data_IF_525219655211
#
_entry.id   IF_525219655211
#
_cell.length_a   1.000
_cell.length_b   1.000
_cell.length_c   1.000
_cell.angle_alpha   90.00
_cell.angle_beta   90.00
_cell.angle_gamma   90.00
#
_symmetry.space_group_name_H-M   'P 1'
#
loop_
_entity.id
_entity.type
_entity.pdbx_description
1 polymer ?
#
# COMPACT_ATOMS: atom_id res chain seq x y z
N UNK A 1 11.25 -11.40 -3.31
CA UNK A 1 12.49 -11.79 -4.03
C UNK A 1 12.63 -13.68 -3.71
N UNK A 2 12.93 -13.86 -2.40
CA UNK A 2 13.36 -15.32 -1.85
C UNK A 2 12.61 -16.24 -2.47
N UNK A 3 10.99 -15.47 -2.21
CA UNK A 3 9.79 -16.78 -2.82
C UNK A 3 9.23 -16.32 -4.12
N UNK A 4 10.23 -16.01 -5.52
CA UNK A 4 10.27 -15.53 -6.80
C UNK A 4 9.37 -14.06 -7.02
N UNK A 5 9.11 -13.76 -6.09
CA UNK A 5 8.16 -12.84 -6.64
C UNK A 5 9.06 -11.22 -7.64
N UNK A 6 8.43 -10.85 -8.05
CA UNK A 6 9.13 -9.72 -9.18
C UNK A 6 9.30 -8.51 -7.68
N UNK A 7 9.85 -8.02 -7.23
CA UNK A 7 10.23 -6.71 -6.44
C UNK A 7 10.29 -5.48 -7.08
N UNK A 8 10.11 -4.80 -7.08
CA UNK A 8 10.13 -2.90 -7.86
C UNK A 8 9.73 -1.98 -6.49
N UNK A 9 11.07 -1.23 -6.53
CA UNK A 9 11.28 -0.41 -5.62
C UNK A 9 11.16 1.12 -6.01
N UNK A 10 10.06 1.85 -5.76
CA UNK A 10 10.01 3.62 -5.93
C UNK A 10 10.48 4.21 -5.08
N UNK A 11 11.34 4.85 -4.96
CA UNK A 11 12.13 5.47 -4.61
C UNK A 11 12.18 7.22 -4.98
N UNK A 12 12.82 7.81 -4.31
CA UNK A 12 12.52 9.19 -4.09
C UNK A 12 13.95 9.86 -4.63
N UNK A 13 14.28 10.99 -5.11
CA UNK A 13 15.52 11.61 -4.93
C UNK A 13 15.37 12.16 -3.67
N UNK A 14 16.63 12.19 -2.72
CA UNK A 14 16.85 13.24 -1.62
C UNK A 14 18.41 13.90 -2.14
N UNK A 15 18.48 14.87 -1.08
CA UNK A 15 19.86 15.05 -1.08
C UNK A 15 20.52 14.10 -0.72
N UNK A 16 20.49 12.98 0.28
CA UNK A 16 21.01 12.52 1.11
C UNK A 16 21.33 11.30 0.22
N UNK A 17 22.55 10.58 0.13
CA UNK A 17 22.71 9.29 -0.33
C UNK A 17 22.10 8.46 0.12
N UNK A 18 21.20 7.47 -0.62
CA UNK A 18 20.44 6.34 -0.03
C UNK A 18 20.99 5.21 -1.14
N UNK A 19 21.18 4.53 -0.45
CA UNK A 19 21.59 3.03 -1.26
C UNK A 19 19.92 1.85 -1.18
N UNK A 20 19.59 1.50 -2.45
CA UNK A 20 18.69 1.17 -2.77
C UNK A 20 18.66 -0.27 -2.09
N UNK A 21 17.52 -0.75 -1.58
CA UNK A 21 17.57 -1.82 -1.25
C UNK A 21 17.68 -3.24 -2.36
N UNK A 22 18.97 -4.05 -1.40
CA UNK A 22 18.94 -4.91 -1.97
C UNK A 22 18.35 -6.01 -2.47
N UNK A 23 17.35 -6.09 -2.28
CA UNK A 23 16.33 -7.59 -2.62
C UNK A 23 15.17 -7.35 -4.29
N UNK A 24 15.74 -5.66 -4.46
CA UNK A 24 14.85 -5.04 -5.36
C UNK A 24 15.71 -5.71 -7.19
N UNK A 25 14.35 -6.56 -7.65
CA UNK A 25 14.61 -6.67 -9.27
C UNK A 25 14.73 -5.59 -10.05
N UNK A 26 13.81 -4.45 -9.85
CA UNK A 26 14.18 -3.04 -10.59
C UNK A 26 13.77 -1.93 -9.35
N UNK A 27 14.60 -0.92 -9.69
CA UNK A 27 14.14 0.20 -8.86
C UNK A 27 13.65 1.69 -10.08
N UNK A 28 12.91 2.25 -9.88
CA UNK A 28 12.70 3.29 -9.92
C UNK A 28 12.64 4.69 -9.13
N UNK A 29 13.42 5.94 -9.90
CA UNK A 29 13.58 6.83 -8.57
C UNK A 29 13.13 7.94 -9.47
N UNK A 30 12.12 8.56 -8.06
CA UNK A 30 11.41 9.98 -9.05
C UNK A 30 11.81 11.19 -8.16
N UNK A 31 11.81 12.20 -8.58
CA UNK A 31 12.61 13.31 -8.39
C UNK A 31 11.11 14.34 -7.26
N UNK A 32 10.58 13.54 -8.04
CA UNK A 32 8.84 14.65 -7.19
C UNK A 32 8.20 13.96 -6.39
N UNK A 33 7.91 14.23 -5.02
CA UNK A 33 6.91 12.99 -3.67
C UNK A 33 5.70 13.15 -4.69
N UNK A 34 4.83 13.90 -5.03
CA UNK A 34 3.13 13.79 -5.57
C UNK A 34 3.40 13.05 -6.34
N UNK A 35 4.00 12.63 -7.52
CA UNK A 35 4.05 11.86 -9.04
C UNK A 35 4.54 10.55 -8.76
N UNK A 36 5.47 9.92 -7.14
CA UNK A 36 5.59 9.01 -6.82
C UNK A 36 4.38 8.40 -6.36
N UNK A 37 3.64 9.13 -5.39
CA UNK A 37 2.27 8.69 -4.53
C UNK A 37 1.49 8.05 -5.13
N UNK A 38 1.26 9.33 -6.52
CA UNK A 38 -0.05 8.97 -7.54
C UNK A 38 0.46 8.02 -8.17
N UNK A 39 1.72 7.37 -8.66
CA UNK A 39 1.72 6.17 -9.37
C UNK A 39 1.56 4.98 -8.15
N UNK A 40 2.31 5.03 -7.02
CA UNK A 40 1.88 3.59 -6.46
C UNK A 40 0.60 3.64 -5.87
N UNK A 41 -0.21 4.55 -5.95
CA UNK A 41 -1.92 4.42 -5.91
C UNK A 41 -1.90 3.98 -7.09
N UNK A 42 -1.76 4.29 -8.35
CA UNK A 42 -2.37 4.04 -9.58
C UNK A 42 -2.01 2.76 -9.83
N UNK A 43 -0.84 1.89 -9.94
CA UNK A 43 -0.76 0.45 -9.86
C UNK A 43 -0.80 -0.22 -8.98
N UNK A 44 -1.23 0.20 -7.66
CA UNK A 44 -1.76 -1.14 -7.03
C UNK A 44 -2.53 -1.55 -6.96
N UNK A 45 -2.72 -2.64 -6.45
CA UNK A 45 -4.12 -2.95 -5.54
C UNK A 45 -4.44 -2.81 -4.03
N UNK A 46 -3.68 -3.01 -3.92
CA UNK A 46 -3.44 -2.59 -1.97
C UNK A 46 -2.13 -1.87 -1.41
N UNK A 47 -2.55 -1.91 -0.32
CA UNK A 47 -1.67 -1.41 0.54
C UNK A 47 -1.07 -2.29 1.93
N UNK A 48 0.12 -2.62 1.67
CA UNK A 48 0.32 -3.21 3.14
C UNK A 48 1.26 -2.30 3.92
N UNK A 49 0.96 -1.28 4.94
CA UNK A 49 1.54 -0.45 5.51
C UNK A 49 2.74 -1.13 6.47
N UNK A 50 3.93 -1.43 6.76
CA UNK A 50 4.87 -1.86 7.54
C UNK A 50 5.33 -0.66 8.63
N UNK A 51 5.74 -1.36 10.01
CA UNK A 51 6.79 0.23 10.90
C UNK A 51 7.65 0.37 9.69
N UNK A 52 7.16 2.12 10.38
CA UNK A 52 8.02 3.24 9.50
C UNK A 52 7.59 4.59 9.67
N UNK A 53 8.64 5.64 9.48
CA UNK A 53 8.61 6.95 9.85
C UNK A 53 7.81 7.78 9.12
N UNK A 54 8.06 9.26 9.20
CA UNK A 54 6.87 10.03 8.69
C UNK A 54 6.55 9.74 7.20
N UNK A 55 7.45 9.27 6.48
CA UNK A 55 7.40 8.91 4.77
C UNK A 55 6.37 7.92 4.79
N UNK A 56 5.89 6.78 5.46
CA UNK A 56 5.02 5.38 5.75
C UNK A 56 3.62 6.50 5.99
N UNK A 57 3.40 7.00 6.83
CA UNK A 57 2.70 8.20 7.42
C UNK A 57 1.87 8.30 6.27
N UNK A 58 2.64 9.55 5.66
CA UNK A 58 2.66 10.10 4.62
C UNK A 58 1.54 9.28 3.58
N UNK A 59 2.24 8.12 3.41
CA UNK A 59 1.40 7.13 2.04
C UNK A 59 0.56 6.58 2.69
N UNK A 60 0.37 6.45 4.32
CA UNK A 60 -1.05 5.50 4.58
C UNK A 60 -2.17 6.62 4.70
N UNK A 61 -1.99 7.93 5.43
CA UNK A 61 -3.13 9.10 6.07
C UNK A 61 -3.43 9.34 4.28
N UNK A 62 -2.87 9.55 3.27
CA UNK A 62 -2.94 9.53 1.39
C UNK A 62 -4.18 9.02 1.44
N UNK A 63 -3.57 7.98 1.21
CA UNK A 63 -4.54 6.59 0.67
C UNK A 63 -5.61 6.40 1.36
N UNK A 64 -6.05 6.30 3.01
CA UNK A 64 -6.94 6.29 3.74
C UNK A 64 -7.74 7.27 3.24
N UNK A 65 -7.41 8.75 3.14
CA UNK A 65 -8.46 9.96 2.74
C UNK A 65 -8.96 9.42 1.35
N UNK A 66 -7.92 8.98 0.48
CA UNK A 66 -8.46 8.86 -1.22
C UNK A 66 -9.97 7.67 -1.02
N UNK A 67 -9.04 6.46 0.27
CA UNK A 67 -10.84 5.64 0.26
C UNK A 67 -11.92 6.16 0.78
N UNK A 68 -11.98 6.98 2.46
CA UNK A 68 -12.79 7.69 2.55
C UNK A 68 -13.27 8.66 1.60
N UNK A 69 -12.86 9.41 0.87
CA UNK A 69 -13.13 10.42 0.10
C UNK A 69 -14.01 9.73 -1.11
N UNK A 70 -14.14 8.24 -1.73
CA UNK A 70 -14.26 7.44 -2.25
C UNK A 70 -13.75 7.88 -4.15
N UNK A 71 -12.89 9.02 -3.65
CA UNK A 71 -11.81 8.50 -5.05
C UNK A 71 -10.97 7.46 -5.27
N UNK A 72 -10.75 6.71 -4.42
CA UNK A 72 -10.32 5.26 -4.89
C UNK A 72 -11.30 4.90 -4.41
N UNK A 73 -11.84 3.49 -5.18
CA UNK A 73 -12.84 2.39 -4.53
C UNK A 73 -11.66 1.08 -4.46
N UNK A 74 -12.85 -0.09 -3.66
CA UNK A 74 -12.47 -0.80 -3.50
C UNK A 74 -11.06 -1.44 -3.75
N UNK A 75 -10.52 -0.39 -2.56
CA UNK A 75 -9.19 -0.58 -2.13
C UNK A 75 -8.59 -0.95 -0.93
N UNK A 76 -8.03 -2.35 -0.05
CA UNK A 76 -8.14 -3.07 0.81
C UNK A 76 -6.45 -2.13 1.53
N UNK A 77 -6.58 -2.03 2.64
CA UNK A 77 -5.78 -1.51 3.46
C UNK A 77 -5.31 -2.34 4.69
N UNK A 78 -4.10 -2.79 4.55
CA UNK A 78 -3.63 -3.29 5.58
C UNK A 78 -2.66 -2.86 6.50
N UNK A 79 -2.71 -2.37 7.90
CA UNK A 79 -1.73 -1.69 9.05
C UNK A 79 -1.24 -2.87 9.46
N UNK A 80 0.26 -3.36 9.63
CA UNK A 80 0.54 -4.61 9.62
C UNK A 80 2.02 -3.95 10.80
N UNK A 81 1.95 -4.75 11.85
CA UNK A 81 2.80 -4.24 13.29
C UNK A 81 1.81 -3.96 14.65
N UNK A 82 0.66 -4.94 15.19
CA UNK A 82 -0.18 -4.06 16.27
C UNK A 82 0.82 -3.23 17.30
N UNK A 83 1.70 -4.21 17.68
CA UNK A 83 2.39 -3.27 18.65
C UNK A 83 3.13 -2.06 18.65
N UNK A 84 3.63 -1.78 17.31
CA UNK A 84 4.18 -0.61 16.51
C UNK A 84 3.26 0.64 16.59
N UNK A 85 1.83 -0.06 16.12
CA UNK A 85 0.55 1.10 15.35
C UNK A 85 -0.04 1.19 16.52
N UNK A 86 -0.19 1.06 17.45
CA UNK A 86 -0.85 0.92 18.95
C UNK A 86 -1.57 2.24 19.09
N UNK A 87 -0.46 3.20 19.31
CA UNK A 87 -0.70 4.66 19.81
C UNK A 87 -1.63 5.11 18.42
N UNK A 88 -1.31 5.09 17.51
CA UNK A 88 -1.77 5.41 16.18
C UNK A 88 -3.37 5.04 16.17
N UNK A 89 -3.61 3.29 16.35
CA UNK A 89 -4.95 3.34 16.34
C UNK A 89 -5.97 3.82 17.70
N UNK A 90 -5.09 4.16 18.74
CA UNK A 90 -5.99 4.68 19.52
C UNK A 90 -6.07 6.16 19.37
N UNK A 91 -5.28 6.84 18.66
CA UNK A 91 -4.97 8.49 17.41
C UNK A 91 -6.58 8.30 17.23
N UNK A 92 -6.74 7.22 16.29
CA UNK A 92 -7.86 7.26 14.86
C UNK A 92 -9.03 6.64 15.73
N UNK A 93 -9.44 5.87 16.69
CA UNK A 93 -10.56 5.56 17.74
C UNK A 93 -10.76 6.74 18.13
N UNK A 94 -9.94 7.52 19.13
CA UNK A 94 -9.72 9.42 19.64
C UNK A 94 -11.10 10.04 18.35
N UNK A 95 -10.40 9.87 17.19
CA UNK A 95 -11.19 10.95 16.06
C UNK A 95 -12.60 10.39 15.85
N UNK A 96 -13.01 9.14 15.72
CA UNK A 96 -14.12 8.53 15.60
C UNK A 96 -14.94 8.99 16.81
N UNK A 97 -14.31 9.02 17.92
CA UNK A 97 -15.17 9.21 19.41
C UNK A 97 -15.45 10.80 19.08
N UNK A 98 -14.49 11.52 18.86
CA UNK A 98 -14.89 12.92 18.50
C UNK A 98 -15.56 13.67 17.05
N UNK A 99 -16.24 12.26 16.53
CA UNK A 99 -17.03 12.99 15.08
C UNK A 99 -16.42 13.48 14.09
N UNK A 100 -14.76 13.32 13.94
CA UNK A 100 -13.86 14.39 12.97
C UNK A 100 -13.58 12.89 12.06
N UNK A 101 -13.82 12.05 12.28
CA UNK A 101 -14.19 10.69 11.22
C UNK A 101 -15.07 9.93 11.14
N UNK A 102 -15.83 9.39 10.59
CA UNK A 102 -17.10 8.63 11.27
C UNK A 102 -16.69 6.87 11.28
N UNK A 103 -18.13 6.87 12.12
CA UNK A 103 -17.44 4.76 12.82
C UNK A 103 -16.93 3.50 11.38
N UNK A 104 -17.69 4.00 10.72
CA UNK A 104 -17.29 3.36 9.55
C UNK A 104 -16.48 3.26 8.46
N UNK A 105 -15.40 4.64 9.03
CA UNK A 105 -13.60 4.77 8.81
C UNK A 105 -13.36 3.73 9.30
N UNK A 106 -13.18 3.60 10.41
CA UNK A 106 -12.88 2.88 11.01
C UNK A 106 -12.80 1.19 10.30
N UNK A 107 -13.49 0.53 9.42
CA UNK A 107 -13.70 -0.40 8.73
C UNK A 107 -12.52 -0.44 7.89
N UNK A 108 -12.32 0.92 7.60
CA UNK A 108 -11.33 0.96 5.96
C UNK A 108 -9.87 0.16 6.02
N UNK A 109 -9.41 0.20 7.15
CA UNK A 109 -8.19 -0.17 7.32
C UNK A 109 -7.89 -1.67 8.28
N UNK A 110 -7.65 -3.00 7.86
CA UNK A 110 -7.20 -4.12 9.06
C UNK A 110 -6.13 -3.97 9.53
N UNK A 111 -6.24 -4.46 11.03
CA UNK A 111 -4.74 -4.00 11.64
C UNK A 111 -4.62 -5.00 12.18
N UNK A 112 -3.52 -5.77 11.49
CA UNK A 112 -3.10 -6.97 12.14
C UNK A 112 -1.49 -7.21 12.36
N UNK A 113 -1.06 -8.24 12.77
CA UNK A 113 -0.15 -8.79 13.02
C UNK A 113 0.16 -10.23 12.26
N UNK A 114 -0.80 -10.75 11.99
CA UNK A 114 -1.08 -12.11 11.12
C UNK A 114 -1.05 -12.15 9.08
N UNK A 115 0.20 -12.68 9.29
CA UNK A 115 0.59 -12.59 7.40
C UNK A 115 -0.31 -13.28 6.53
N UNK A 116 -1.52 -14.37 7.39
CA UNK A 116 -2.33 -15.03 5.96
C UNK A 116 -3.67 -14.06 6.18
N UNK A 117 -3.75 -13.51 7.77
CA UNK A 117 -4.21 -12.71 7.90
C UNK A 117 -5.02 -11.46 6.36
N UNK A 118 -3.80 -11.02 6.75
CA UNK A 118 -3.77 -9.95 6.25
C UNK A 118 -3.64 -10.29 4.32
N UNK A 119 -2.85 -11.35 3.72
CA UNK A 119 -3.09 -11.67 2.49
C UNK A 119 -4.48 -12.26 2.47
N UNK A 120 -5.32 -13.05 3.03
CA UNK A 120 -6.57 -13.42 2.48
C UNK A 120 -7.40 -11.97 2.59
N UNK A 121 -7.09 -11.42 3.07
CA UNK A 121 -8.21 -9.74 3.37
C UNK A 121 -7.90 -9.17 2.23
N UNK A 122 -6.53 -9.21 1.23
CA UNK A 122 -6.03 -8.59 0.18
C UNK A 122 -6.52 -9.57 -1.20
N UNK A 123 -6.70 -10.72 -1.31
CA UNK A 123 -7.17 -11.55 -1.67
C UNK A 123 -8.15 -11.67 -2.02
N UNK A 124 -9.12 -11.99 -1.07
CA UNK A 124 -10.47 -11.33 -0.90
C UNK A 124 -11.22 -10.30 -1.66
N UNK A 125 -10.52 -9.22 -0.88
CA UNK A 125 -11.20 -8.14 -1.83
C UNK A 125 -10.94 -7.80 -3.45
N UNK A 126 -9.38 -8.40 -3.66
CA UNK A 126 -9.12 -8.61 -5.30
C UNK A 126 -9.75 -9.19 -5.90
N UNK A 127 -10.43 -10.09 -5.82
CA UNK A 127 -11.07 -10.99 -6.45
C UNK A 127 -12.69 -11.08 -6.15
N UNK A 128 -13.42 -10.59 -5.05
CA UNK A 128 -14.74 -9.79 -5.48
C UNK A 128 -14.99 -8.64 -6.47
N UNK A 129 -13.59 -7.73 -6.09
CA UNK A 129 -13.56 -5.86 -6.88
C UNK A 129 -12.74 -5.94 -8.49
N UNK A 130 -12.13 -7.04 -8.65
CA UNK A 130 -11.40 -6.97 -10.46
C UNK A 130 -11.50 -8.53 -10.65
N UNK A 131 -11.69 -8.24 -11.71
CA UNK A 131 -11.88 -9.47 -13.11
C UNK A 131 -10.06 -9.40 -13.08
N UNK A 132 -9.21 -9.92 -12.41
CA UNK A 132 -7.44 -10.26 -12.39
C UNK A 132 -7.81 -10.96 -13.73
N UNK A 133 -7.27 -10.80 -14.87
CA UNK A 133 -6.85 -11.63 -16.51
C UNK A 133 -5.14 -11.82 -16.23
N UNK A 134 -5.35 -13.29 -16.27
CA UNK A 134 -3.65 -13.32 -16.63
C UNK A 134 -3.29 -12.64 -18.12
N UNK A 135 -2.37 -11.95 -18.35
CA UNK A 135 -2.10 -11.70 -19.22
C UNK A 135 -1.66 -12.79 -19.81
N UNK A 136 -1.81 -13.20 -21.48
CA UNK A 136 -1.20 -14.06 -22.41
C UNK A 136 -0.12 -13.17 -22.59
N UNK A 137 1.03 -13.81 -22.97
CA UNK A 137 2.07 -12.83 -23.44
C UNK A 137 1.72 -13.24 -24.72
N UNK A 138 2.58 -12.23 -25.81
CA UNK A 138 2.54 -11.97 -26.92
C UNK A 138 3.52 -12.55 -27.81
N UNK A 139 3.78 -13.20 -28.41
CA UNK A 139 5.42 -13.83 -28.52
C UNK A 139 6.02 -12.66 -29.86
N UNK A 140 5.03 -12.21 -30.50
CA UNK A 140 5.34 -11.35 -31.48
C UNK A 140 5.86 -9.44 -30.68
N UNK A 141 5.72 -9.54 -29.54
CA UNK A 141 6.18 -8.41 -28.52
C UNK A 141 7.81 -8.65 -27.84
N UNK A 142 8.40 -9.26 -28.19
CA UNK A 142 9.65 -9.93 -27.57
C UNK A 142 9.96 -9.90 -26.05
N UNK A 143 8.18 -10.07 -25.45
CA UNK A 143 8.46 -10.47 -23.98
C UNK A 143 9.11 -11.30 -23.18
N UNK A 144 10.26 -10.99 -22.52
CA UNK A 144 11.09 -12.07 -22.52
C UNK A 144 11.19 -12.47 -20.49
N UNK A 145 11.02 -13.53 -20.57
CA UNK A 145 10.49 -14.08 -19.30
C UNK A 145 11.55 -13.10 -18.05
#
# INVERSE_FOLDING_TARGET
YEYGGMSIGCNIQLPFEQKPNQYLNRSITFEHFFVRKVLLVKYSYAFIIMPGGFGTMDEFFEILTLVQTKTVTNFPIVLFGRNYYRNLMETIEDMAAQGTISKEDMSLVLFTDDEEEAVNHIRSYVRKNYKVKSRKRHWWLFEKR
#
